data_IF_425240508148
#
_entry.id   IF_425240508148
#
_cell.length_a   1.000
_cell.length_b   1.000
_cell.length_c   1.000
_cell.angle_alpha   90.00
_cell.angle_beta   90.00
_cell.angle_gamma   90.00
#
_symmetry.space_group_name_H-M   'P 1'
#
loop_
_entity.id
_entity.type
_entity.pdbx_description
1 polymer ?
#
# COMPACT_ATOMS: atom_id res chain seq x y z
N UNK A 1 5.81 -68.04 -55.84
CA UNK A 1 4.85 -66.51 -56.39
C UNK A 1 4.16 -66.75 -55.04
N UNK A 2 4.09 -65.04 -54.66
CA UNK A 2 3.28 -64.81 -53.52
C UNK A 2 3.78 -65.04 -52.24
N UNK A 3 3.37 -64.02 -51.27
CA UNK A 3 4.03 -62.98 -50.45
C UNK A 3 4.31 -63.49 -48.54
N UNK A 4 4.86 -62.89 -48.37
CA UNK A 4 5.09 -62.65 -46.60
C UNK A 4 4.09 -61.51 -46.35
N UNK A 5 3.13 -62.37 -45.23
CA UNK A 5 2.83 -61.17 -44.01
C UNK A 5 2.56 -61.77 -42.60
N UNK A 6 3.06 -61.11 -41.48
CA UNK A 6 3.43 -61.33 -40.69
C UNK A 6 2.94 -62.24 -39.66
N UNK A 7 3.39 -62.73 -38.34
CA UNK A 7 2.76 -63.31 -37.47
C UNK A 7 2.32 -62.13 -36.37
N UNK A 8 0.81 -62.59 -36.37
CA UNK A 8 0.49 -61.47 -34.72
C UNK A 8 0.55 -62.73 -33.77
N UNK A 9 1.41 -62.66 -32.42
CA UNK A 9 1.31 -63.38 -31.66
C UNK A 9 0.57 -62.98 -30.14
N UNK A 10 0.06 -64.00 -29.73
CA UNK A 10 -1.04 -64.14 -28.77
C UNK A 10 -0.12 -63.89 -27.43
N UNK A 11 0.09 -63.04 -26.47
CA UNK A 11 0.21 -63.08 -24.79
C UNK A 11 -1.21 -62.20 -23.92
N UNK A 12 -2.31 -62.96 -24.17
CA UNK A 12 -3.18 -62.74 -22.44
C UNK A 12 -2.57 -63.70 -21.84
N UNK A 13 -1.70 -62.86 -20.73
CA UNK A 13 -1.45 -64.16 -19.61
C UNK A 13 -1.37 -63.30 -18.23
N UNK A 14 -2.78 -63.63 -17.70
CA UNK A 14 -3.30 -64.02 -16.12
C UNK A 14 -2.84 -62.52 -14.87
N UNK A 15 -4.38 -62.12 -14.75
CA UNK A 15 -4.24 -61.47 -13.01
C UNK A 15 -5.43 -62.11 -12.89
N UNK A 16 -5.13 -62.91 -11.50
CA UNK A 16 -5.86 -63.54 -11.29
C UNK A 16 -6.62 -62.93 -9.89
N UNK A 17 -8.08 -62.91 -9.50
CA UNK A 17 -8.47 -62.69 -9.06
C UNK A 17 -8.15 -62.72 -7.34
N UNK A 18 -7.36 -61.67 -6.70
CA UNK A 18 -7.52 -61.93 -5.25
C UNK A 18 -8.86 -60.80 -4.46
N UNK A 19 -9.96 -61.65 -4.31
CA UNK A 19 -10.95 -60.76 -3.10
C UNK A 19 -10.29 -60.70 -1.75
N UNK A 20 -10.62 -59.16 -1.77
CA UNK A 20 -10.42 -58.57 -0.81
C UNK A 20 -11.28 -58.39 0.27
N UNK A 21 -11.45 -58.97 1.79
CA UNK A 21 -12.49 -58.85 2.45
C UNK A 21 -13.17 -57.75 2.80
N UNK A 22 -14.33 -57.65 2.92
CA UNK A 22 -14.74 -55.69 3.00
C UNK A 22 -14.36 -55.38 4.52
N UNK A 23 -14.64 -53.98 4.06
CA UNK A 23 -13.70 -52.89 4.99
C UNK A 23 -15.17 -53.09 6.61
N UNK A 24 -14.70 -52.72 7.60
CA UNK A 24 -15.23 -52.92 8.58
C UNK A 24 -16.71 -51.85 8.24
N UNK A 25 -17.61 -51.22 9.28
CA UNK A 25 -18.23 -50.17 9.49
C UNK A 25 -17.87 -49.61 10.03
N UNK A 26 -17.81 -47.66 9.39
CA UNK A 26 -17.33 -46.96 9.68
C UNK A 26 -18.03 -46.46 11.61
N UNK A 27 -17.57 -46.63 12.44
CA UNK A 27 -17.87 -45.87 13.93
C UNK A 27 -18.49 -44.05 13.52
N UNK A 28 -19.47 -44.26 14.39
CA UNK A 28 -20.18 -42.89 14.43
C UNK A 28 -19.02 -42.02 14.66
N UNK A 29 -19.45 -40.95 13.42
CA UNK A 29 -18.33 -39.80 13.17
C UNK A 29 -18.11 -38.97 14.75
N UNK A 30 -17.21 -38.72 15.18
CA UNK A 30 -17.21 -37.92 15.98
C UNK A 30 -18.07 -36.15 15.87
N UNK A 31 -18.26 -35.64 16.96
CA UNK A 31 -19.05 -34.66 16.94
C UNK A 31 -18.35 -33.73 16.64
N UNK A 32 -18.53 -32.72 15.41
CA UNK A 32 -17.83 -31.62 14.99
C UNK A 32 -17.49 -30.85 15.64
N UNK A 33 -16.51 -29.98 16.20
CA UNK A 33 -16.16 -28.77 17.39
C UNK A 33 -17.09 -27.80 16.63
N UNK A 34 -18.45 -27.43 17.30
CA UNK A 34 -19.21 -26.16 16.94
C UNK A 34 -18.35 -25.21 17.41
N UNK A 35 -17.62 -24.29 16.03
CA UNK A 35 -17.04 -23.00 16.44
C UNK A 35 -18.14 -21.95 17.09
N UNK A 36 -18.03 -21.51 18.19
CA UNK A 36 -18.99 -20.72 18.54
C UNK A 36 -18.02 -19.38 18.15
N UNK A 37 -18.64 -18.57 17.02
CA UNK A 37 -18.11 -17.19 17.40
C UNK A 37 -17.78 -16.39 18.24
N UNK A 38 -17.12 -15.86 18.76
CA UNK A 38 -17.05 -15.10 19.87
C UNK A 38 -17.87 -13.93 20.28
N UNK A 39 -19.19 -14.09 20.71
CA UNK A 39 -19.93 -12.73 20.48
C UNK A 39 -19.03 -11.48 20.89
N UNK A 40 -18.81 -10.89 20.02
CA UNK A 40 -18.31 -9.67 20.32
C UNK A 40 -19.29 -8.16 20.32
N UNK A 41 -19.34 -7.58 21.59
CA UNK A 41 -20.31 -6.44 22.03
C UNK A 41 -20.54 -5.45 20.99
N UNK A 42 -21.98 -5.45 20.65
CA UNK A 42 -22.50 -4.14 19.96
C UNK A 42 -21.77 -3.25 19.73
N UNK A 43 -21.99 -2.91 21.28
CA UNK A 43 -20.75 -1.85 21.47
C UNK A 43 -19.14 -1.55 20.91
N UNK A 44 -18.82 -2.44 21.07
CA UNK A 44 -17.38 -2.60 20.47
C UNK A 44 -17.26 -2.25 18.83
N UNK A 45 -18.55 -2.95 18.66
CA UNK A 45 -18.41 -2.86 17.10
C UNK A 45 -18.48 -1.50 16.55
N UNK A 46 -19.55 -0.66 17.38
CA UNK A 46 -19.62 0.92 17.11
C UNK A 46 -18.79 1.88 17.40
N UNK A 47 -17.95 1.44 18.51
CA UNK A 47 -16.63 2.10 18.88
C UNK A 47 -15.69 1.85 18.41
N UNK A 48 -15.07 0.93 17.65
CA UNK A 48 -14.32 0.47 16.21
C UNK A 48 -14.87 1.09 14.72
N UNK A 49 -16.17 1.31 14.70
CA UNK A 49 -16.48 2.06 13.18
C UNK A 49 -16.29 3.70 13.46
N UNK A 50 -16.85 3.94 15.00
CA UNK A 50 -16.50 5.43 14.67
C UNK A 50 -15.18 5.95 14.97
N UNK A 51 -14.20 4.54 15.53
CA UNK A 51 -12.69 5.12 15.46
C UNK A 51 -11.94 5.04 14.19
N UNK A 52 -12.40 4.32 13.40
CA UNK A 52 -12.06 4.36 11.89
C UNK A 52 -12.61 5.32 11.47
N UNK A 53 -13.83 6.01 11.26
CA UNK A 53 -13.98 6.77 10.28
C UNK A 53 -13.19 8.02 11.13
N UNK A 54 -13.11 8.24 12.36
CA UNK A 54 -12.20 9.79 12.98
C UNK A 54 -10.65 9.47 12.83
N UNK A 55 -10.14 8.63 12.55
CA UNK A 55 -8.86 8.05 11.55
C UNK A 55 -8.96 8.48 10.37
N UNK A 56 -9.42 8.21 9.54
CA UNK A 56 -9.72 9.06 8.40
C UNK A 56 -10.12 10.39 8.28
N UNK A 57 -11.35 10.78 8.98
CA UNK A 57 -11.60 12.07 9.07
C UNK A 57 -9.92 12.68 9.27
N UNK A 58 -9.45 12.89 9.63
CA UNK A 58 -8.37 12.99 10.23
C UNK A 58 -8.35 14.56 10.75
N UNK A 59 -9.30 14.99 11.38
CA UNK A 59 -10.10 16.54 11.37
C UNK A 59 -8.64 17.49 12.35
N UNK A 60 -8.08 18.53 11.79
CA UNK A 60 -7.11 18.93 12.52
C UNK A 60 -8.03 19.79 14.12
N UNK A 61 -7.20 19.37 15.20
CA UNK A 61 -8.10 19.56 16.15
C UNK A 61 -7.11 20.97 16.61
N UNK A 62 -5.74 20.86 17.37
CA UNK A 62 -4.79 22.26 17.41
C UNK A 62 -3.74 21.88 17.05
N UNK A 63 -2.78 22.77 16.37
CA UNK A 63 -1.32 22.18 16.01
C UNK A 63 -1.44 21.28 14.97
N UNK A 64 -0.80 20.72 15.46
CA UNK A 64 -0.05 19.39 14.75
C UNK A 64 -0.97 17.90 15.23
N UNK A 65 -1.98 18.13 16.39
CA UNK A 65 -2.93 17.02 16.60
C UNK A 65 -3.84 17.12 15.70
N UNK A 66 -4.58 15.61 15.29
CA UNK A 66 -5.75 15.47 14.63
C UNK A 66 -6.24 14.50 15.63
N UNK A 67 -7.40 14.42 15.07
CA UNK A 67 -8.02 13.03 14.76
C UNK A 67 -7.48 11.61 15.20
N UNK A 68 -6.27 11.55 13.63
CA UNK A 68 -6.12 10.48 13.40
C UNK A 68 -4.82 10.30 14.19
N UNK A 69 -4.56 10.96 15.19
CA UNK A 69 -3.32 10.99 16.17
C UNK A 69 -4.11 10.90 17.56
N UNK A 70 -5.03 11.45 17.89
CA UNK A 70 -5.60 11.27 19.44
C UNK A 70 -6.36 10.03 19.52
N UNK A 71 -7.22 9.41 18.16
CA UNK A 71 -8.59 8.90 18.75
C UNK A 71 -7.66 7.54 18.98
N UNK A 72 -6.53 6.74 17.83
CA UNK A 72 -5.75 5.87 17.81
C UNK A 72 -4.90 5.60 19.06
N UNK A 73 -4.19 6.86 19.69
CA UNK A 73 -3.35 7.06 20.99
C UNK A 73 -4.85 6.87 21.79
N UNK A 74 -5.51 7.23 22.36
CA UNK A 74 -6.75 6.91 23.41
C UNK A 74 -7.29 5.38 24.10
N UNK A 75 -6.86 4.68 22.01
CA UNK A 75 -7.40 3.75 22.07
C UNK A 75 -6.23 2.16 22.24
N UNK A 76 -5.31 3.20 22.87
CA UNK A 76 -3.91 1.69 22.56
C UNK A 76 -3.94 0.64 23.89
N UNK A 77 -4.55 1.08 24.86
CA UNK A 77 -5.06 -0.26 25.33
C UNK A 77 -5.74 -1.68 25.08
N UNK A 78 -6.87 -0.62 23.80
CA UNK A 78 -7.99 -1.96 23.30
C UNK A 78 -7.23 -2.63 22.26
N UNK A 79 -6.36 -1.65 21.08
CA UNK A 79 -5.87 -2.63 20.17
C UNK A 79 -4.26 -2.71 19.91
N UNK A 80 -3.44 -2.60 21.13
CA UNK A 80 -2.10 -2.82 21.29
C UNK A 80 -1.94 -4.58 21.54
N UNK A 81 -2.51 -4.84 21.58
CA UNK A 81 -2.60 -6.51 21.02
C UNK A 81 -2.51 -7.22 19.80
N UNK A 82 -3.50 -6.37 19.18
CA UNK A 82 -3.88 -6.95 17.71
C UNK A 82 -3.10 -6.74 16.81
N UNK A 83 -2.00 -6.27 16.79
CA UNK A 83 -0.97 -6.09 16.29
C UNK A 83 0.09 -7.66 15.69
N UNK A 84 0.36 -8.13 17.17
CA UNK A 84 0.79 -9.55 17.37
C UNK A 84 0.20 -10.89 16.82
N UNK A 85 -0.80 -10.55 15.55
CA UNK A 85 -1.67 -11.36 15.49
C UNK A 85 -1.46 -11.92 13.96
N UNK A 86 -0.95 -10.46 13.29
CA UNK A 86 -0.84 -10.29 11.84
C UNK A 86 0.79 -10.55 11.99
N UNK A 87 0.96 -10.88 10.47
CA UNK A 87 2.67 -11.60 10.32
C UNK A 87 3.34 -10.08 9.66
N UNK A 88 4.69 -10.34 10.19
CA UNK A 88 5.54 -8.50 10.28
C UNK A 88 5.15 -7.49 10.99
N UNK A 89 4.30 -7.21 11.73
CA UNK A 89 3.64 -6.22 12.23
C UNK A 89 4.92 -6.07 13.47
N UNK A 90 4.69 -6.95 14.65
CA UNK A 90 6.26 -7.11 15.29
C UNK A 90 6.93 -6.21 15.40
N UNK A 91 7.82 -6.92 13.72
CA UNK A 91 8.85 -6.12 13.53
C UNK A 91 9.20 -4.60 12.84
N UNK A 92 7.26 -4.58 12.38
CA UNK A 92 7.18 -2.85 12.03
C UNK A 92 7.06 -2.31 13.00
N UNK A 93 6.39 -2.61 14.42
CA UNK A 93 6.48 -1.74 15.27
C UNK A 93 7.99 -1.36 15.86
N UNK A 94 8.99 -2.55 16.11
CA UNK A 94 9.78 -2.60 16.91
C UNK A 94 11.00 -1.54 15.90
N UNK A 95 11.16 -1.52 14.39
CA UNK A 95 11.66 -0.46 13.38
C UNK A 95 11.05 0.75 13.88
N UNK A 96 9.72 0.67 13.54
CA UNK A 96 9.12 1.98 14.05
C UNK A 96 9.25 2.81 15.56
N UNK A 97 10.09 2.12 15.86
CA UNK A 97 10.08 2.43 17.90
C UNK A 97 11.53 2.66 17.68
N UNK A 98 12.52 2.24 16.53
CA UNK A 98 13.69 2.28 16.47
C UNK A 98 14.39 3.67 15.92
N UNK A 99 13.51 4.07 14.69
CA UNK A 99 13.16 4.93 13.47
C UNK A 99 13.17 5.87 14.88
N UNK A 100 12.09 6.08 15.19
CA UNK A 100 11.43 7.51 16.30
C UNK A 100 12.81 8.02 17.04
N UNK A 101 13.57 6.83 17.61
CA UNK A 101 14.85 7.21 18.31
C UNK A 101 16.29 7.57 17.84
N UNK A 102 16.16 6.72 16.64
CA UNK A 102 17.18 7.12 16.07
C UNK A 102 16.79 8.76 15.47
N UNK A 103 15.59 9.22 14.63
CA UNK A 103 15.50 10.43 14.11
C UNK A 103 15.79 11.54 15.57
N UNK A 104 15.19 11.56 17.20
CA UNK A 104 15.64 11.78 17.70
C UNK A 104 17.10 12.55 18.27
N UNK A 105 17.66 11.11 18.01
CA UNK A 105 18.99 11.04 18.10
C UNK A 105 19.88 11.61 17.27
N UNK A 106 19.48 11.84 15.78
CA UNK A 106 20.30 12.77 14.96
C UNK A 106 20.02 14.12 14.82
N UNK A 107 18.53 14.47 15.42
CA UNK A 107 17.92 15.76 15.43
C UNK A 107 19.21 16.27 16.93
N UNK A 108 19.76 15.82 17.49
CA UNK A 108 20.85 16.13 18.80
C UNK A 108 21.73 16.19 18.65
N UNK A 109 22.01 15.23 17.47
CA UNK A 109 23.86 15.45 16.96
C UNK A 109 23.65 16.34 16.11
N UNK A 110 22.64 16.51 14.99
CA UNK A 110 23.03 17.86 14.24
C UNK A 110 22.59 19.13 14.75
N UNK A 111 22.04 19.48 16.11
CA UNK A 111 21.96 20.65 16.27
C UNK A 111 23.13 21.31 16.52
N UNK A 112 24.01 20.63 16.64
CA UNK A 112 25.39 21.49 16.68
C UNK A 112 25.82 22.04 15.19
N UNK A 113 25.09 21.48 14.15
CA UNK A 113 25.60 23.06 13.32
C UNK A 113 24.36 23.23 12.46
N UNK A 114 23.48 22.52 13.05
CA UNK A 114 21.91 22.98 12.30
C UNK A 114 21.20 23.41 13.24
N UNK A 115 20.17 24.77 12.70
CA UNK A 115 18.90 24.87 13.53
C UNK A 115 18.09 23.96 13.74
N UNK A 116 17.39 23.91 15.22
CA UNK A 116 16.44 23.15 15.07
C UNK A 116 15.24 23.67 15.10
N UNK A 117 14.02 23.12 14.87
CA UNK A 117 12.82 23.57 14.81
C UNK A 117 11.81 23.10 15.36
N UNK A 118 11.53 22.91 16.85
CA UNK A 118 10.86 22.54 17.72
C UNK A 118 9.45 22.17 17.76
N UNK A 119 8.70 22.60 16.63
CA UNK A 119 7.35 22.56 15.89
C UNK A 119 7.59 21.55 14.52
N UNK A 120 8.66 21.53 13.53
CA UNK A 120 8.69 20.65 13.04
C UNK A 120 9.21 19.28 13.65
N UNK A 121 10.17 19.42 14.51
CA UNK A 121 10.39 17.51 15.57
C UNK A 121 8.73 17.66 16.05
N UNK A 122 8.00 17.90 16.54
CA UNK A 122 6.85 17.66 17.22
C UNK A 122 6.07 17.66 15.98
N UNK A 123 5.59 17.71 14.96
CA UNK A 123 4.85 17.52 13.66
C UNK A 123 5.11 16.09 12.92
N UNK A 124 6.15 15.96 12.68
CA UNK A 124 6.74 14.50 12.54
C UNK A 124 7.01 13.38 13.39
N UNK A 125 7.19 13.73 14.02
CA UNK A 125 7.20 13.03 15.33
C UNK A 125 5.84 12.28 15.90
N UNK A 126 4.78 13.08 16.21
CA UNK A 126 3.43 13.15 16.26
C UNK A 126 2.75 12.21 14.64
N UNK A 127 3.08 12.48 13.42
CA UNK A 127 2.89 11.97 12.11
C UNK A 127 3.04 10.36 12.15
N UNK A 128 4.17 10.33 12.75
CA UNK A 128 4.95 8.33 12.45
C UNK A 128 4.09 7.70 13.62
N UNK A 129 4.14 8.80 14.94
CA UNK A 129 3.52 7.87 16.18
C UNK A 129 1.97 7.80 15.58
N UNK A 130 1.37 8.83 15.36
CA UNK A 130 0.09 8.68 15.01
C UNK A 130 -0.46 7.14 13.92
N UNK A 131 0.26 7.13 12.84
CA UNK A 131 0.31 6.44 11.52
C UNK A 131 0.35 5.15 12.08
N UNK A 132 1.86 4.66 12.95
CA UNK A 132 1.81 3.83 13.82
C UNK A 132 -0.23 3.27 14.52
N UNK A 133 -0.14 4.17 15.09
CA UNK A 133 -1.30 3.93 16.02
C UNK A 133 -2.38 3.72 15.24
N UNK A 134 -2.76 4.44 14.16
CA UNK A 134 -3.58 3.94 13.41
C UNK A 134 -3.37 2.77 12.54
N UNK A 135 -2.34 2.72 12.14
CA UNK A 135 -2.38 0.87 11.73
C UNK A 135 -2.56 -0.14 12.61
N UNK A 136 -2.23 0.18 14.28
CA UNK A 136 -2.62 -0.44 15.21
C UNK A 136 -4.14 -0.83 15.03
N UNK A 137 -4.70 0.28 15.49
CA UNK A 137 -6.45 0.35 15.44
C UNK A 137 -7.02 0.08 14.20
N UNK A 138 -6.51 -0.05 13.10
CA UNK A 138 -7.04 -0.91 12.07
C UNK A 138 -7.40 -1.84 11.61
N UNK A 139 -5.99 -2.78 12.54
CA UNK A 139 -5.79 -4.26 12.77
C UNK A 139 -6.42 -4.90 13.71
N UNK A 140 -6.68 -4.26 15.00
CA UNK A 140 -7.39 -4.22 15.81
C UNK A 140 -9.48 -4.35 15.13
N UNK A 141 -9.88 -3.30 14.33
CA UNK A 141 -10.47 -3.05 14.16
C UNK A 141 -11.17 -4.04 13.09
N UNK A 142 -10.43 -5.07 12.43
CA UNK A 142 -10.54 -6.23 11.19
C UNK A 142 -11.05 -7.18 12.16
N UNK A 143 -10.07 -7.13 13.27
CA UNK A 143 -10.72 -8.55 14.66
C UNK A 143 -12.28 -8.36 14.78
N UNK A 144 -13.03 -7.27 14.73
CA UNK A 144 -13.96 -7.29 15.57
C UNK A 144 -15.29 -6.48 14.73
N UNK A 145 -14.84 -6.13 13.19
CA UNK A 145 -15.79 -5.82 11.73
C UNK A 145 -15.29 -6.77 11.09
N UNK A 146 -16.47 -6.64 10.33
CA UNK A 146 -16.06 -7.62 8.75
C UNK A 146 -15.10 -5.95 7.97
N UNK A 147 -14.01 -6.85 7.03
CA UNK A 147 -13.51 -5.84 6.01
C UNK A 147 -14.07 -4.72 5.53
N UNK A 148 -15.51 -5.50 5.26
CA UNK A 148 -16.64 -4.45 4.20
C UNK A 148 -16.85 -2.93 5.16
N UNK A 149 -17.44 -2.82 6.72
CA UNK A 149 -17.36 -1.96 7.51
C UNK A 149 -16.43 -1.69 7.73
N UNK A 150 -14.51 -1.77 7.59
CA UNK A 150 -13.73 -1.17 8.00
C UNK A 150 -13.38 0.03 7.06
N UNK A 151 -13.89 -1.04 5.74
CA UNK A 151 -13.87 0.00 4.71
C UNK A 151 -14.45 1.43 4.40
N UNK A 152 -15.73 0.70 4.58
CA UNK A 152 -17.07 1.87 4.52
C UNK A 152 -16.76 2.67 5.41
N UNK A 153 -16.70 2.70 7.03
CA UNK A 153 -15.88 3.72 7.74
C UNK A 153 -14.95 4.27 7.28
N UNK A 154 -13.86 3.80 6.96
CA UNK A 154 -12.58 4.49 6.37
C UNK A 154 -13.25 5.62 5.31
N UNK A 155 -13.89 5.03 4.56
CA UNK A 155 -14.77 5.97 3.18
C UNK A 155 -15.63 7.42 3.74
N UNK A 156 -16.32 6.96 4.72
CA UNK A 156 -16.87 7.54 5.57
C UNK A 156 -16.84 9.23 5.86
N UNK A 157 -15.55 8.57 6.63
CA UNK A 157 -14.57 9.74 7.54
C UNK A 157 -13.98 10.49 6.06
N UNK A 158 -13.38 9.80 5.09
CA UNK A 158 -12.48 10.41 4.04
C UNK A 158 -14.02 11.33 2.93
N UNK A 159 -14.98 11.18 3.14
CA UNK A 159 -16.53 11.54 2.47
C UNK A 159 -16.52 12.94 3.64
N UNK A 160 -16.69 12.96 4.52
CA UNK A 160 -17.11 14.04 5.95
C UNK A 160 -15.55 14.93 5.94
N UNK A 161 -14.59 14.74 5.50
CA UNK A 161 -13.42 15.45 5.50
C UNK A 161 -13.53 16.60 4.63
N UNK A 162 -14.02 15.62 3.14
CA UNK A 162 -14.21 16.63 1.62
C UNK A 162 -15.19 17.94 2.51
N UNK A 163 -15.94 17.57 3.33
CA UNK A 163 -17.18 18.46 3.61
C UNK A 163 -16.32 19.58 4.24
N UNK A 164 -15.70 19.49 5.22
CA UNK A 164 -15.08 20.24 6.10
C UNK A 164 -13.85 21.63 5.61
N UNK A 165 -13.38 20.69 4.67
CA UNK A 165 -11.81 20.87 3.99
C UNK A 165 -12.45 22.63 2.85
N UNK A 166 -11.94 23.38 2.50
CA UNK A 166 -11.92 24.18 1.21
C UNK A 166 -11.40 23.20 0.17
N UNK A 167 -12.40 23.23 -1.05
CA UNK A 167 -12.23 22.25 -2.43
C UNK A 167 -11.06 23.15 -2.99
N UNK A 168 -9.63 22.17 -3.33
CA UNK A 168 -8.83 23.01 -4.13
C UNK A 168 -9.66 23.39 -5.70
N UNK A 169 -9.64 24.53 -5.91
CA UNK A 169 -10.60 25.18 -6.81
C UNK A 169 -9.54 24.46 -8.73
N UNK A 170 -8.50 24.87 -8.40
CA UNK A 170 -7.30 24.31 -9.34
C UNK A 170 -7.41 22.51 -10.83
N UNK A 171 -7.96 21.83 -9.13
CA UNK A 171 -8.39 20.30 -9.92
C UNK A 171 -8.57 19.45 -8.32
N UNK A 172 -10.46 19.91 -8.45
CA UNK A 172 -10.80 19.45 -7.36
C UNK A 172 -10.86 17.55 -7.40
N UNK A 173 -11.15 17.24 -8.36
CA UNK A 173 -11.53 15.72 -8.30
C UNK A 173 -10.16 15.19 -8.09
N UNK A 174 -8.69 15.57 -8.41
CA UNK A 174 -7.27 14.88 -8.22
C UNK A 174 -6.78 15.44 -6.99
N UNK A 175 -7.16 16.54 -6.42
CA UNK A 175 -6.79 17.15 -4.74
C UNK A 175 -8.03 16.85 -3.65
N UNK A 176 -9.29 16.43 -3.90
CA UNK A 176 -10.31 15.94 -2.70
C UNK A 176 -11.02 15.06 -3.02
N UNK A 177 -11.71 14.68 -4.35
CA UNK A 177 -12.35 13.64 -4.54
C UNK A 177 -12.47 12.12 -4.83
N UNK A 178 -10.98 12.26 -5.74
CA UNK A 178 -10.54 10.50 -6.56
C UNK A 178 -10.08 9.93 -4.92
N UNK A 179 -9.68 10.36 -4.07
CA UNK A 179 -9.20 9.03 -3.35
C UNK A 179 -10.16 8.72 -2.75
N UNK A 180 -11.04 9.60 -2.16
CA UNK A 180 -12.02 9.19 -0.76
C UNK A 180 -13.39 8.35 -2.09
N UNK A 181 -13.84 9.08 -2.92
CA UNK A 181 -14.72 8.11 -3.90
C UNK A 181 -13.94 6.63 -4.50
N UNK A 182 -13.06 6.67 -5.01
CA UNK A 182 -12.55 5.32 -5.38
C UNK A 182 -12.11 4.30 -3.60
N UNK A 183 -11.84 4.77 -2.66
CA UNK A 183 -11.91 4.31 -1.31
C UNK A 183 -13.20 3.79 -1.34
N UNK A 184 -14.59 4.46 -0.90
CA UNK A 184 -15.79 4.28 -0.78
C UNK A 184 -16.72 3.33 -2.18
N UNK A 185 -15.84 3.37 -3.35
CA UNK A 185 -16.28 2.33 -4.33
C UNK A 185 -15.91 0.89 -4.26
N UNK A 186 -14.41 0.91 -4.05
CA UNK A 186 -14.46 -0.31 -3.67
C UNK A 186 -14.66 -0.51 -2.22
N UNK A 187 -14.79 -0.32 -1.20
CA UNK A 187 -15.49 -0.94 -0.24
C UNK A 187 -16.59 -1.54 -0.37
N UNK A 188 -17.63 -0.67 -1.29
CA UNK A 188 -19.21 -1.23 -1.49
C UNK A 188 -18.81 -3.07 -2.25
N UNK A 189 -17.64 -3.19 -2.92
CA UNK A 189 -17.64 -4.05 -3.60
C UNK A 189 -16.36 -5.36 -2.68
N UNK A 190 -15.77 -4.73 -2.05
CA UNK A 190 -14.75 -5.70 -1.34
C UNK A 190 -14.86 -7.13 -1.02
N UNK A 191 -15.98 -7.32 -0.95
CA UNK A 191 -16.16 -8.95 0.05
C UNK A 191 -17.40 -9.88 -1.10
N UNK A 192 -17.99 -8.85 -2.30
CA UNK A 192 -18.92 -10.07 -3.16
C UNK A 192 -17.33 -10.35 -4.14
N UNK A 193 -17.57 -11.53 -4.49
CA UNK A 193 -16.16 -12.05 -5.45
C UNK A 193 -16.51 -11.66 -6.64
N UNK A 194 -17.40 -10.26 -7.25
CA UNK A 194 -17.39 -10.11 -8.38
C UNK A 194 -16.06 -9.16 -8.61
N UNK A 195 -15.13 -10.11 -9.23
CA UNK A 195 -13.85 -9.95 -9.56
C UNK A 195 -13.62 -9.11 -10.90
N UNK A 196 -14.49 -9.18 -11.68
CA UNK A 196 -14.85 -8.17 -12.89
C UNK A 196 -15.38 -7.43 -12.37
N UNK A 197 -16.36 -6.92 -11.50
CA UNK A 197 -17.04 -5.80 -11.59
C UNK A 197 -15.44 -4.81 -10.59
N UNK A 198 -15.22 -5.42 -9.69
CA UNK A 198 -14.03 -4.92 -9.24
C UNK A 198 -12.73 -4.39 -10.21
N UNK A 199 -12.67 -4.73 -11.51
CA UNK A 199 -12.24 -4.49 -12.67
C UNK A 199 -12.58 -3.29 -13.44
N UNK A 200 -13.90 -3.18 -13.50
CA UNK A 200 -14.77 -2.31 -14.34
C UNK A 200 -14.41 -1.12 -13.27
N UNK A 201 -15.04 -1.47 -12.55
CA UNK A 201 -14.88 0.01 -11.94
C UNK A 201 -13.56 0.57 -11.41
N UNK A 202 -12.52 -0.22 -11.45
CA UNK A 202 -10.99 0.63 -11.39
C UNK A 202 -10.72 1.26 -12.61
N UNK A 203 -11.29 0.44 -13.67
CA UNK A 203 -11.49 0.82 -15.30
C UNK A 203 -11.83 2.27 -15.49
N UNK A 204 -13.34 2.50 -14.88
CA UNK A 204 -14.33 3.38 -15.02
C UNK A 204 -13.46 4.73 -14.04
N UNK A 205 -12.97 4.73 -12.75
CA UNK A 205 -12.35 5.55 -12.17
C UNK A 205 -10.78 5.77 -12.93
N UNK A 206 -10.59 4.74 -13.09
CA UNK A 206 -9.46 5.50 -14.47
C UNK A 206 -9.49 6.38 -15.53
N UNK A 207 -10.41 6.16 -16.38
CA UNK A 207 -11.53 7.22 -17.41
C UNK A 207 -11.76 8.09 -16.65
N UNK A 208 -12.20 8.51 -15.30
CA UNK A 208 -12.49 9.72 -14.63
C UNK A 208 -10.86 10.50 -14.59
N UNK A 209 -10.25 9.52 -13.81
CA UNK A 209 -8.58 10.83 -13.68
C UNK A 209 -8.39 10.63 -15.26
N UNK A 210 -7.80 10.49 -15.88
CA UNK A 210 -7.54 10.70 -17.57
C UNK A 210 -8.38 11.96 -18.03
N UNK A 211 -9.57 11.82 -17.80
CA UNK A 211 -10.48 13.16 -18.51
C UNK A 211 -9.99 14.40 -17.05
N UNK A 212 -9.50 14.39 -16.36
CA UNK A 212 -9.47 15.41 -14.95
C UNK A 212 -7.66 15.61 -14.36
N UNK A 213 -7.28 15.43 -15.76
CA UNK A 213 -5.42 15.74 -15.56
C UNK A 213 -4.78 15.13 -14.20
N UNK A 214 -5.44 13.23 -13.95
CA UNK A 214 -4.70 12.46 -12.90
C UNK A 214 -4.17 11.76 -13.03
N UNK A 215 -2.81 11.84 -13.92
CA UNK A 215 -1.97 11.05 -14.71
C UNK A 215 -1.24 9.76 -13.72
N UNK A 216 -0.71 10.00 -12.64
CA UNK A 216 -0.25 9.16 -11.24
C UNK A 216 -1.35 8.25 -11.11
N UNK A 217 -2.63 9.16 -10.82
CA UNK A 217 -3.66 8.03 -10.23
C UNK A 217 -4.61 7.10 -11.31
N UNK A 218 -4.76 7.38 -12.56
CA UNK A 218 -4.85 7.10 -13.58
C UNK A 218 -4.18 5.50 -14.14
N UNK A 219 -2.55 5.81 -13.67
CA UNK A 219 -2.09 4.62 -13.71
C UNK A 219 -1.82 3.79 -12.78
N UNK A 220 -2.21 4.18 -11.40
CA UNK A 220 -2.22 3.34 -10.48
C UNK A 220 -3.78 2.81 -10.60
N UNK A 221 -4.59 2.82 -11.00
CA UNK A 221 -5.78 2.14 -11.18
C UNK A 221 -5.87 1.66 -12.48
N UNK A 222 -4.89 1.78 -13.16
CA UNK A 222 -4.83 0.38 -14.54
C UNK A 222 -4.34 -0.21 -13.83
N UNK A 223 -2.64 -0.26 -13.52
CA UNK A 223 -1.89 -1.52 -12.60
C UNK A 223 -3.15 -1.77 -11.70
N UNK A 224 -3.70 -1.21 -10.71
CA UNK A 224 -4.93 -2.15 -9.53
C UNK A 224 -5.73 -3.29 -10.43
N UNK A 225 -6.15 -2.50 -11.54
CA UNK A 225 -7.06 -3.28 -12.37
C UNK A 225 -6.83 -4.49 -13.13
N UNK A 226 -5.54 -4.17 -13.78
CA UNK A 226 -4.30 -5.26 -14.35
C UNK A 226 -4.18 -6.42 -13.07
N UNK A 227 -3.88 -5.86 -11.84
CA UNK A 227 -3.21 -6.67 -10.98
C UNK A 227 -4.60 -7.84 -10.70
N UNK A 228 -5.99 -6.80 -10.52
CA UNK A 228 -7.15 -7.67 -10.14
C UNK A 228 -7.50 -8.77 -11.31
N UNK A 229 -7.88 -8.11 -12.11
CA UNK A 229 -7.85 -8.84 -13.39
C UNK A 229 -6.86 -9.91 -13.28
N UNK A 230 -5.91 -10.13 -13.66
CA UNK A 230 -4.49 -11.72 -12.82
C UNK A 230 -5.43 -12.98 -12.22
N UNK A 231 -6.12 -11.90 -11.17
CA UNK A 231 -7.06 -13.39 -10.25
C UNK A 231 -8.26 -13.74 -10.92
N UNK A 232 -8.44 -13.32 -11.99
CA UNK A 232 -9.44 -14.15 -12.65
C UNK A 232 -9.12 -15.38 -13.46
N UNK A 233 -7.77 -15.73 -13.96
CA UNK A 233 -7.29 -16.60 -14.74
C UNK A 233 -7.45 -18.04 -14.07
N UNK A 234 -8.14 -18.84 -14.71
CA UNK A 234 -8.31 -20.45 -14.69
C UNK A 234 -7.62 -21.05 -13.89
N UNK A 235 -7.68 -22.21 -12.83
CA UNK A 235 -7.27 -22.84 -11.97
C UNK A 235 -6.66 -23.87 -12.49
N UNK A 236 -6.43 -24.28 -13.74
CA UNK A 236 -5.93 -25.44 -14.47
C UNK A 236 -4.45 -25.71 -14.49
N UNK A 237 -3.62 -24.59 -14.19
CA UNK A 237 -2.21 -23.88 -14.19
C UNK A 237 -1.61 -24.43 -12.86
N UNK A 238 -0.71 -25.79 -12.78
CA UNK A 238 -0.15 -26.25 -11.65
C UNK A 238 -0.15 -25.66 -10.14
N UNK A 239 -0.09 -26.31 -8.81
CA UNK A 239 -0.50 -25.75 -7.64
C UNK A 239 0.51 -24.96 -7.21
N UNK A 240 1.49 -24.13 -7.84
CA UNK A 240 2.34 -23.61 -6.72
C UNK A 240 2.89 -22.43 -7.84
N UNK A 241 1.52 -21.32 -7.93
CA UNK A 241 2.31 -19.71 -8.44
C UNK A 241 3.73 -19.35 -7.57
N UNK A 242 4.60 -19.32 -7.76
CA UNK A 242 5.28 -18.66 -6.06
C UNK A 242 5.24 -17.16 -6.04
N UNK A 243 4.83 -16.80 -4.89
CA UNK A 243 4.84 -15.28 -4.82
C UNK A 243 5.91 -14.54 -5.51
N UNK A 244 7.52 -15.48 -5.64
CA UNK A 244 8.39 -14.29 -6.79
C UNK A 244 7.67 -14.56 -7.89
N UNK A 245 7.03 -15.23 -8.17
CA UNK A 245 6.32 -15.62 -9.92
C UNK A 245 5.21 -14.16 -9.91
N UNK A 246 4.38 -14.00 -9.19
CA UNK A 246 3.83 -13.30 -9.21
C UNK A 246 4.00 -11.27 -8.51
N UNK A 247 5.08 -11.45 -8.04
CA UNK A 247 6.13 -10.24 -8.14
C UNK A 247 7.06 -10.16 -9.41
N UNK A 248 7.20 -10.29 -10.05
CA UNK A 248 8.16 -10.93 -11.11
C UNK A 248 7.16 -10.16 -12.25
N UNK A 249 5.77 -10.92 -12.50
CA UNK A 249 4.39 -10.62 -13.09
C UNK A 249 4.10 -9.39 -13.14
N UNK A 250 3.80 -8.81 -11.57
CA UNK A 250 3.32 -7.37 -10.69
C UNK A 250 4.98 -6.51 -11.53
N UNK A 251 5.62 -6.52 -11.52
CA UNK A 251 6.61 -5.78 -11.84
C UNK A 251 6.50 -5.48 -13.67
N UNK A 252 6.43 -6.39 -14.75
CA UNK A 252 6.57 -6.56 -15.97
C UNK A 252 4.86 -6.09 -16.03
N UNK A 253 3.84 -6.08 -15.58
CA UNK A 253 2.65 -5.15 -15.34
C UNK A 253 2.98 -3.29 -15.66
N UNK A 254 3.44 -3.60 -14.32
CA UNK A 254 4.10 -2.19 -13.87
C UNK A 254 5.13 -1.02 -14.55
N UNK A 255 5.77 -2.26 -15.86
CA UNK A 255 6.81 -1.75 -16.52
C UNK A 255 5.89 -1.62 -18.12
N UNK A 256 5.03 -2.18 -18.38
CA UNK A 256 4.49 -2.08 -19.67
C UNK A 256 3.39 -1.01 -19.50
N UNK A 257 2.34 -0.63 -17.65
CA UNK A 257 1.81 0.27 -17.72
C UNK A 257 2.66 1.70 -17.91
N UNK A 258 3.95 1.68 -17.06
CA UNK A 258 4.80 3.14 -17.49
C UNK A 258 5.03 3.08 -18.94
N UNK A 259 5.63 1.97 -20.09
CA UNK A 259 6.09 2.55 -21.01
C UNK A 259 4.45 2.43 -22.33
N UNK A 260 3.81 1.80 -21.87
CA UNK A 260 2.57 2.15 -22.68
C UNK A 260 2.30 3.72 -22.54
N UNK A 261 2.16 4.08 -21.65
CA UNK A 261 1.43 5.57 -20.91
C UNK A 261 2.19 6.36 -21.66
N UNK A 262 3.64 6.19 -21.49
CA UNK A 262 4.54 7.34 -21.45
C UNK A 262 4.26 7.26 -23.33
N UNK A 263 4.63 6.18 -24.36
CA UNK A 263 3.94 6.55 -25.67
C UNK A 263 2.50 7.14 -25.40
N UNK A 264 1.79 6.82 -25.34
CA UNK A 264 0.16 7.29 -25.48
C UNK A 264 0.08 9.10 -25.22
N UNK A 265 1.03 9.25 -24.16
CA UNK A 265 1.55 10.71 -23.76
C UNK A 265 1.55 11.42 -25.08
N UNK A 266 3.24 11.00 -25.74
CA UNK A 266 4.15 11.68 -26.29
C UNK A 266 3.81 11.63 -28.27
N UNK A 267 2.21 10.39 -28.25
CA UNK A 267 1.69 10.68 -28.98
C UNK A 267 0.56 11.54 -29.64
N UNK A 268 0.20 12.04 -28.18
CA UNK A 268 -0.70 13.32 -28.34
C UNK A 268 -2.12 12.34 -27.71
N UNK A 269 -2.58 10.84 -27.92
CA UNK A 269 -4.02 10.28 -27.09
C UNK A 269 -4.69 11.01 -26.06
N UNK A 270 -3.72 11.36 -25.03
CA UNK A 270 -3.68 11.78 -23.59
C UNK A 270 -3.92 13.43 -24.31
N UNK A 271 -4.00 14.07 -24.81
CA UNK A 271 -4.40 15.10 -24.95
C UNK A 271 -3.36 16.48 -25.87
N UNK A 272 -3.43 17.43 -25.95
CA UNK A 272 -2.05 18.26 -26.84
C UNK A 272 -1.36 18.86 -25.82
N UNK A 273 -2.27 19.55 -24.31
CA UNK A 273 -1.68 20.29 -23.66
C UNK A 273 -0.78 19.17 -22.68
N UNK A 274 -0.88 17.79 -22.65
CA UNK A 274 -0.17 16.86 -21.67
C UNK A 274 1.35 16.47 -22.81
N UNK A 275 0.83 16.03 -23.86
CA UNK A 275 2.10 16.06 -24.99
C UNK A 275 3.03 17.04 -24.74
N UNK A 276 2.55 18.39 -25.07
CA UNK A 276 3.80 19.52 -25.31
C UNK A 276 4.60 19.53 -24.02
N UNK A 277 3.61 19.41 -22.69
CA UNK A 277 4.61 19.29 -21.22
C UNK A 277 5.13 18.02 -20.77
N UNK A 278 4.51 17.11 -21.43
CA UNK A 278 5.70 15.82 -21.79
C UNK A 278 7.05 15.55 -22.56
N UNK A 279 6.75 16.36 -23.68
CA UNK A 279 8.23 16.58 -24.29
C UNK A 279 8.79 17.40 -23.90
N UNK A 280 8.58 18.67 -23.07
CA UNK A 280 9.24 19.93 -22.45
C UNK A 280 9.85 18.96 -21.46
N UNK A 281 9.51 18.28 -20.94
CA UNK A 281 10.35 17.35 -20.06
C UNK A 281 10.86 16.19 -20.25
N UNK A 282 10.87 15.81 -21.21
CA UNK A 282 11.59 14.69 -21.92
C UNK A 282 12.71 15.55 -22.50
N UNK A 283 12.64 16.76 -23.31
CA UNK A 283 13.67 17.63 -23.79
C UNK A 283 14.47 17.99 -22.52
N UNK A 284 13.96 18.35 -21.59
CA UNK A 284 14.98 19.10 -20.10
C UNK A 284 15.77 18.00 -19.72
N UNK A 285 15.12 16.60 -19.31
CA UNK A 285 15.68 15.49 -18.45
C UNK A 285 16.08 14.26 -19.03
N UNK A 286 15.67 14.31 -20.06
CA UNK A 286 16.05 12.87 -21.03
C UNK A 286 15.08 11.64 -20.18
N UNK A 287 13.96 11.64 -19.41
CA UNK A 287 12.93 10.68 -19.09
C UNK A 287 12.13 11.52 -17.93
N UNK A 288 10.35 11.30 -19.25
CA UNK A 288 9.44 11.64 -18.05
C UNK A 288 9.47 11.61 -16.92
N UNK A 289 9.84 10.14 -16.17
CA UNK A 289 10.10 9.68 -14.58
C UNK A 289 10.94 10.48 -14.12
N UNK A 290 12.20 10.99 -14.30
CA UNK A 290 13.41 11.70 -14.05
C UNK A 290 13.30 13.39 -13.98
N UNK A 291 12.96 13.54 -15.46
CA UNK A 291 13.00 15.15 -15.10
C UNK A 291 11.77 15.18 -14.57
N UNK A 292 10.39 14.78 -14.12
CA UNK A 292 9.35 15.06 -13.57
C UNK A 292 9.85 15.14 -12.57
N UNK A 293 11.10 14.96 -11.65
CA UNK A 293 10.71 14.73 -9.95
C UNK A 293 12.38 14.89 -9.82
N UNK A 294 12.75 16.71 -9.89
CA UNK A 294 14.37 16.84 -9.35
C UNK A 294 14.65 16.80 -8.08
N UNK A 295 13.66 16.32 -7.13
CA UNK A 295 14.05 15.79 -5.81
C UNK A 295 14.64 14.60 -5.80
N UNK A 296 14.45 14.08 -6.53
CA UNK A 296 15.35 12.64 -6.47
C UNK A 296 16.94 12.90 -6.66
N UNK A 297 16.77 14.25 -7.62
CA UNK A 297 18.76 14.66 -7.61
C UNK A 297 19.38 15.19 -6.21
N UNK A 298 18.14 15.94 -5.88
CA UNK A 298 18.53 16.60 -4.54
C UNK A 298 18.66 15.55 -3.59
N UNK A 299 17.62 14.19 -3.24
CA UNK A 299 17.86 13.52 -2.15
C UNK A 299 19.28 12.41 -2.17
N UNK A 300 20.01 12.42 -3.76
CA UNK A 300 21.17 11.48 -3.99
C UNK A 300 22.47 12.72 -4.07
N UNK A 301 22.09 13.76 -4.21
CA UNK A 301 23.05 14.63 -3.61
C UNK A 301 23.23 14.85 -1.94
N UNK A 302 22.18 14.82 -1.29
CA UNK A 302 22.26 15.15 0.32
C UNK A 302 22.44 13.95 1.09
N UNK A 303 22.07 12.71 -0.07
CA UNK A 303 22.64 11.31 0.89
C UNK A 303 24.02 11.08 0.35
N UNK A 304 24.63 11.61 -0.45
CA UNK A 304 26.18 11.53 -0.77
C UNK A 304 26.99 12.68 -0.02
N UNK A 305 26.48 13.68 0.36
CA UNK A 305 27.37 14.66 1.49
C UNK A 305 26.98 14.46 2.61
N UNK A 306 25.69 13.48 3.27
CA UNK A 306 25.36 13.53 4.35
C UNK A 306 24.39 12.05 4.99
N UNK A 307 25.25 10.99 4.64
CA UNK A 307 24.54 9.48 4.76
C UNK A 307 24.09 9.08 5.61
N UNK A 308 24.19 9.77 6.95
CA UNK A 308 23.47 9.07 8.05
C UNK A 308 22.36 10.09 8.12
N UNK A 309 21.56 10.67 7.44
CA UNK A 309 20.54 11.74 7.38
C UNK A 309 20.75 13.00 8.41
N UNK A 310 19.64 13.84 8.30
CA UNK A 310 19.27 14.88 8.94
C UNK A 310 18.92 14.94 10.66
N UNK A 311 18.04 14.39 10.68
CA UNK A 311 16.93 14.00 12.18
C UNK A 311 15.87 14.94 11.66
N UNK A 312 14.66 14.25 12.63
CA UNK A 312 13.32 15.38 12.45
C UNK A 312 12.84 16.25 12.16
N UNK A 313 13.73 16.98 13.47
CA UNK A 313 13.54 18.66 13.68
C UNK A 313 14.48 19.82 12.51
N UNK A 314 15.38 18.64 11.96
CA UNK A 314 16.30 19.80 11.12
C UNK A 314 15.77 20.74 10.25
N UNK A 315 16.31 22.32 9.98
CA UNK A 315 16.44 22.73 9.36
C UNK A 315 17.36 22.89 8.46
N UNK A 316 17.30 22.88 7.07
CA UNK A 316 18.34 22.96 6.27
C UNK A 316 19.46 24.11 6.47
N UNK A 317 20.22 24.19 6.55
CA UNK A 317 21.64 25.37 6.01
C UNK A 317 21.76 26.02 4.55
N UNK A 318 22.44 26.76 4.82
CA UNK A 318 22.90 27.16 2.75
C UNK A 318 23.71 26.19 2.39
N UNK A 319 24.75 25.23 2.87
CA UNK A 319 25.41 24.25 2.44
C UNK A 319 24.55 23.08 2.11
N UNK A 320 23.53 22.57 2.91
CA UNK A 320 22.57 21.87 2.42
C UNK A 320 21.77 21.87 0.90
N UNK A 321 21.32 23.29 1.31
CA UNK A 321 20.55 23.91 0.12
C UNK A 321 21.61 23.97 -1.19
N UNK A 322 22.62 24.26 -1.60
CA UNK A 322 23.83 24.09 -2.65
C UNK A 322 23.96 22.79 -2.80
N UNK A 323 23.86 22.00 -2.14
CA UNK A 323 23.97 20.20 -2.42
C UNK A 323 22.91 20.14 -3.00
N UNK A 324 22.09 20.02 -2.75
CA UNK A 324 20.52 19.55 -3.09
C UNK A 324 20.47 20.29 -4.52
N UNK A 325 20.63 21.75 -5.02
CA UNK A 325 20.36 22.74 -6.06
C UNK A 325 21.55 21.73 -7.02
N UNK A 326 22.52 21.58 -6.34
CA UNK A 326 23.56 20.54 -7.55
C UNK A 326 23.45 19.50 -7.84
N UNK A 327 22.54 18.82 -6.96
CA UNK A 327 21.97 17.54 -7.36
C UNK A 327 20.93 17.56 -8.44
N UNK A 328 19.98 18.66 -8.00
CA UNK A 328 19.10 18.81 -9.22
C UNK A 328 19.58 19.32 -10.62
N UNK A 329 20.41 20.86 -10.60
CA UNK A 329 21.18 20.84 -11.53
C UNK A 329 21.81 19.83 -12.54
N UNK A 330 21.91 18.75 -11.57
CA UNK A 330 22.72 17.53 -12.38
C UNK A 330 21.31 17.02 -13.46
N UNK A 331 20.11 16.75 -13.18
CA UNK A 331 19.33 16.26 -13.79
C UNK A 331 18.94 17.63 -15.17
N UNK A 332 19.55 18.58 -15.23
CA UNK A 332 19.20 19.95 -16.02
C UNK A 332 17.50 20.30 -15.96
N UNK A 333 17.30 20.39 -14.29
CA UNK A 333 16.83 21.24 -13.86
C UNK A 333 17.03 22.31 -13.36
N UNK A 334 16.08 23.71 -13.31
CA UNK A 334 16.42 24.67 -12.90
C UNK A 334 16.50 24.97 -11.01
N UNK A 335 16.99 25.18 -10.32
CA UNK A 335 16.77 24.73 -9.27
C UNK A 335 16.87 26.28 -8.36
N UNK A 336 17.17 27.34 -9.14
CA UNK A 336 16.90 28.76 -8.75
C UNK A 336 15.93 29.36 -8.61
N UNK A 337 14.66 28.71 -7.91
CA UNK A 337 13.06 28.94 -7.66
C UNK A 337 13.03 28.91 -6.47
N UNK A 338 11.70 29.22 -6.22
CA UNK A 338 10.70 29.42 -4.90
C UNK A 338 10.08 28.25 -4.52
N UNK A 339 10.67 27.51 -5.20
CA UNK A 339 9.88 25.63 -4.67
C UNK A 339 10.94 25.32 -4.01
N UNK A 340 12.40 25.38 -4.77
CA UNK A 340 13.31 25.03 -4.00
C UNK A 340 13.31 25.37 -2.54
N UNK A 341 13.83 27.22 -2.32
CA UNK A 341 13.94 27.58 -1.67
C UNK A 341 13.22 27.73 -0.31
N UNK A 342 11.71 27.98 -0.57
CA UNK A 342 10.77 27.99 0.15
C UNK A 342 9.91 26.74 0.69
N UNK A 343 9.67 25.71 0.22
CA UNK A 343 8.74 24.81 0.55
C UNK A 343 9.71 23.44 0.17
N UNK A 344 10.82 23.58 -0.43
CA UNK A 344 11.63 21.97 0.29
C UNK A 344 12.73 22.32 0.75
N UNK A 345 13.11 23.34 1.47
CA UNK A 345 14.25 23.63 1.92
C UNK A 345 13.39 24.95 3.55
N UNK A 346 12.60 25.88 3.23
CA UNK A 346 12.34 26.94 4.09
C UNK A 346 12.27 26.43 5.76
N UNK A 347 11.59 25.42 5.60
CA UNK A 347 10.85 25.07 7.16
C UNK A 347 11.60 24.21 7.48
N UNK A 348 11.83 22.84 6.80
CA UNK A 348 12.20 21.58 6.87
C UNK A 348 12.41 20.95 5.74
N UNK A 349 13.54 19.93 5.48
CA UNK A 349 14.14 19.00 4.27
C UNK A 349 12.58 17.99 3.85
N UNK A 350 12.31 18.42 2.63
CA UNK A 350 11.00 17.90 2.25
C UNK A 350 11.58 17.36 0.89
N UNK A 351 11.53 16.29 0.80
CA UNK A 351 12.59 15.53 -0.77
C UNK A 351 11.56 14.52 -1.47
N UNK A 352 10.06 14.62 -0.88
CA UNK A 352 8.94 14.18 -1.96
C UNK A 352 9.16 12.83 -2.35
N UNK A 353 9.89 12.06 -1.78
CA UNK A 353 9.46 10.29 -1.30
C UNK A 353 9.03 9.85 -0.39
N UNK A 354 8.65 9.19 0.12
CA UNK A 354 8.61 8.54 1.77
C UNK A 354 9.82 7.66 2.09
N UNK A 355 10.38 7.24 0.93
CA UNK A 355 12.22 6.21 1.37
C UNK A 355 12.67 7.39 1.60
N UNK A 356 12.87 8.82 0.76
CA UNK A 356 13.73 9.81 1.09
C UNK A 356 13.57 10.54 2.28
N UNK A 357 12.17 10.97 2.25
CA UNK A 357 11.68 11.77 3.74
C UNK A 357 11.96 10.38 5.39
N UNK A 358 12.21 9.72 5.51
CA UNK A 358 12.33 8.63 5.91
C UNK A 358 13.70 8.67 6.30
N UNK A 359 14.52 8.61 4.95
CA UNK A 359 16.12 8.70 5.52
C UNK A 359 17.12 9.69 6.08
N UNK A 360 15.99 11.22 5.35
CA UNK A 360 16.11 12.62 5.77
C UNK A 360 16.17 12.68 7.32
N UNK A 361 15.20 12.38 7.79
CA UNK A 361 13.99 12.20 9.09
C UNK A 361 15.08 11.38 10.09
N UNK A 362 15.42 9.96 9.90
CA UNK A 362 15.47 9.11 10.54
C UNK A 362 16.87 7.88 10.12
N UNK A 363 17.60 8.30 9.16
CA UNK A 363 18.64 8.06 9.22
C UNK A 363 18.88 6.72 8.43
N UNK A 364 19.07 5.70 8.95
CA UNK A 364 19.56 3.78 8.49
C UNK A 364 18.02 2.94 8.76
N UNK A 365 17.62 3.58 10.13
CA UNK A 365 16.76 2.86 10.73
C UNK A 365 15.21 3.31 9.87
N UNK A 366 15.69 4.67 9.83
CA UNK A 366 14.17 4.95 8.46
C UNK A 366 13.94 4.09 7.12
N UNK A 367 15.52 4.29 6.64
CA UNK A 367 15.50 3.22 5.16
C UNK A 367 15.14 1.69 5.73
N UNK A 368 15.62 1.59 6.84
CA UNK A 368 15.22 -0.27 7.24
C UNK A 368 13.46 -0.45 7.21
N UNK A 369 13.33 1.02 8.36
CA UNK A 369 11.69 0.90 8.26
C UNK A 369 11.00 0.85 6.65
N UNK A 370 11.90 1.74 5.94
CA UNK A 370 11.04 1.60 4.72
C UNK A 370 10.86 0.22 3.96
N UNK A 371 11.82 0.04 3.76
CA UNK A 371 12.26 -1.33 3.13
C UNK A 371 11.61 -2.43 3.81
N UNK A 372 11.55 -2.51 5.27
CA UNK A 372 10.54 -3.78 6.04
C UNK A 372 9.38 -3.17 5.60
N UNK A 373 8.48 -2.26 5.28
CA UNK A 373 7.04 -1.79 4.99
C UNK A 373 7.18 -2.45 3.62
N UNK A 374 8.15 -1.57 2.79
CA UNK A 374 7.74 -2.24 1.06
C UNK A 374 7.73 -3.94 0.98
N UNK A 375 8.53 -4.19 1.70
CA UNK A 375 9.31 -5.79 1.73
C UNK A 375 8.00 -6.67 1.89
N UNK A 376 6.98 -6.10 2.92
CA UNK A 376 5.97 -6.70 3.56
C UNK A 376 4.73 -6.56 2.78
N UNK A 377 4.64 -5.19 2.43
CA UNK A 377 3.52 -5.22 1.71
C UNK A 377 3.74 -5.62 0.48
N UNK A 378 4.82 -5.73 -0.64
CA UNK A 378 4.85 -6.74 -1.81
C UNK A 378 4.52 -8.49 -1.14
N UNK A 379 5.45 -8.72 -0.06
CA UNK A 379 5.17 -10.17 0.52
C UNK A 379 3.73 -10.63 0.47
N UNK A 380 2.81 -9.24 1.32
CA UNK A 380 1.26 -9.57 1.58
C UNK A 380 0.51 -9.58 0.45
N UNK A 381 0.67 -8.38 -0.60
CA UNK A 381 -0.46 -8.90 -1.53
C UNK A 381 -0.17 -9.89 -2.55
N UNK A 382 1.45 -10.17 -2.60
CA UNK A 382 2.04 -11.66 -3.43
C UNK A 382 1.08 -12.65 -2.88
N UNK A 383 1.15 -13.12 -1.71
CA UNK A 383 0.75 -13.91 -1.07
C UNK A 383 -1.03 -14.35 -0.73
N UNK A 384 -1.69 -12.58 -0.75
CA UNK A 384 -3.14 -12.50 -0.64
C UNK A 384 -3.59 -12.79 -2.46
N UNK A 385 -2.74 -12.66 -3.21
CA UNK A 385 -2.62 -12.82 -4.78
C UNK A 385 -2.66 -14.14 -5.42
N UNK A 386 -1.40 -14.91 -4.77
CA UNK A 386 -1.58 -16.43 -5.23
C UNK A 386 -2.68 -16.72 -4.56
N UNK A 387 -3.60 -16.69 -3.37
CA UNK A 387 -4.57 -17.29 -2.68
C UNK A 387 -6.04 -16.66 -3.18
N UNK A 388 -5.63 -15.86 -4.10
CA UNK A 388 -7.14 -15.18 -4.86
C UNK A 388 -7.84 -14.49 -4.08
N UNK A 389 -7.42 -13.93 -2.91
CA UNK A 389 -8.33 -12.90 -2.08
C UNK A 389 -7.68 -12.10 -1.65
N UNK A 390 -6.69 -11.41 -2.16
CA UNK A 390 -6.60 -9.44 -2.55
C UNK A 390 -8.01 -9.17 -2.81
N UNK A 391 -8.50 -7.86 -2.46
CA UNK A 391 -9.31 -7.35 -2.64
C UNK A 391 -9.10 -6.38 -3.67
N UNK A 392 -9.09 -5.78 -4.69
CA UNK A 392 -9.71 -4.48 -5.65
C UNK A 392 -9.22 -3.16 -4.61
N UNK A 393 -9.77 -2.88 -2.85
CA UNK A 393 -9.18 -2.00 -2.42
C UNK A 393 -7.77 -1.96 -2.25
N UNK A 394 -7.68 -3.62 -1.32
CA UNK A 394 -6.03 -3.66 -0.99
C UNK A 394 -5.16 -3.54 -2.24
N UNK A 395 -5.36 -4.09 -3.27
CA UNK A 395 -4.34 -3.62 -4.29
C UNK A 395 -4.14 -2.62 -4.71
N UNK A 396 -5.37 -1.80 -4.75
CA UNK A 396 -5.53 -0.14 -4.73
C UNK A 396 -4.63 0.57 -4.17
N UNK A 397 -4.70 0.55 -2.74
CA UNK A 397 -3.96 1.18 -1.83
C UNK A 397 -2.83 0.73 -1.87
N UNK A 398 -2.39 -0.47 -1.89
CA UNK A 398 -0.90 -0.79 -2.24
C UNK A 398 -0.51 -0.22 -3.61
N UNK A 399 -0.75 -0.13 -4.52
CA UNK A 399 -0.20 0.31 -5.50
C UNK A 399 -0.10 1.86 -5.72
N UNK A 400 -0.71 2.40 -4.94
CA UNK A 400 -0.56 4.12 -4.03
C UNK A 400 0.46 4.48 -3.60
N UNK A 401 0.49 3.41 -2.46
CA UNK A 401 1.40 3.66 -0.73
C UNK A 401 2.70 3.07 -2.01
N UNK A 402 2.94 1.96 -2.80
CA UNK A 402 4.30 2.08 -3.47
C UNK A 402 4.61 3.26 -4.28
N UNK A 403 3.88 3.71 -4.63
CA UNK A 403 4.21 5.08 -6.26
C UNK A 403 4.52 5.90 -4.83
N UNK A 404 3.93 6.63 -3.91
CA UNK A 404 4.30 7.49 -3.03
C UNK A 404 5.31 7.06 -2.26
N UNK A 405 5.98 6.10 -2.10
CA UNK A 405 7.16 5.56 -1.68
C UNK A 405 8.64 5.82 -2.43
N UNK A 406 8.18 6.34 -3.80
CA UNK A 406 8.92 6.82 -4.80
C UNK A 406 8.75 7.86 -4.71
N UNK A 407 7.63 8.68 -4.90
CA UNK A 407 7.24 10.00 -5.40
C UNK A 407 6.14 11.03 -5.06
N UNK A 408 5.59 10.54 -3.56
CA UNK A 408 4.98 10.61 -2.67
C UNK A 408 5.89 11.66 -0.98
N UNK A 409 5.27 12.79 -0.92
CA UNK A 409 5.58 13.27 0.54
C UNK A 409 5.42 11.97 1.76
N UNK A 410 5.97 12.17 2.94
CA UNK A 410 5.52 11.45 3.57
C UNK A 410 3.84 12.51 4.57
N UNK A 411 3.80 12.94 4.97
CA UNK A 411 2.82 13.63 5.28
C UNK A 411 1.70 13.61 4.78
N UNK A 412 1.69 13.49 3.10
CA UNK A 412 0.24 13.23 2.55
C UNK A 412 0.20 11.81 2.46
N UNK A 413 1.45 11.12 2.82
CA UNK A 413 1.44 9.40 2.27
C UNK A 413 0.77 8.68 3.47
N UNK A 414 0.87 9.17 4.51
CA UNK A 414 0.70 8.20 5.88
C UNK A 414 -0.65 8.33 5.86
N UNK A 415 -1.92 8.54 5.64
CA UNK A 415 -2.62 8.11 5.87
C UNK A 415 -3.00 6.97 4.90
N UNK A 416 -2.41 7.12 3.33
CA UNK A 416 -2.77 5.73 2.55
C UNK A 416 -2.04 4.93 3.07
N UNK A 417 -0.70 5.19 3.58
CA UNK A 417 0.38 4.06 4.53
C UNK A 417 -0.72 3.48 5.26
N UNK A 418 -1.79 3.70 6.47
CA UNK A 418 -2.08 3.62 7.51
C UNK A 418 -3.15 2.51 6.64
N UNK A 419 -4.21 3.11 5.90
CA UNK A 419 -4.71 2.52 5.63
C UNK A 419 -4.51 1.11 4.50
N UNK A 420 -3.40 1.35 3.96
CA UNK A 420 -3.06 0.27 2.85
C UNK A 420 -2.12 -0.87 3.94
N UNK A 421 -1.30 -1.08 5.20
CA UNK A 421 -0.89 -1.92 5.83
C UNK A 421 -2.28 -2.42 6.70
N UNK A 422 -3.17 -1.44 7.26
CA UNK A 422 -4.56 -1.96 8.11
C UNK A 422 -5.21 -2.73 6.98
N UNK A 423 -5.44 -2.75 5.94
CA UNK A 423 -6.07 -3.81 4.95
C UNK A 423 -5.64 -4.71 4.10
N UNK A 424 -4.17 -4.35 4.26
CA UNK A 424 -3.35 -5.80 3.56
C UNK A 424 -2.56 -6.37 4.14
N UNK A 425 -2.75 -6.39 5.64
CA UNK A 425 -1.86 -7.27 6.78
C UNK A 425 -2.35 -8.65 6.47
N UNK A 426 -2.00 -9.39 6.55
CA UNK A 426 -2.25 -11.05 6.84
C UNK A 426 -2.48 -11.68 8.05
N UNK A 427 -3.55 -11.87 8.32
CA UNK A 427 -3.46 -13.18 10.08
C UNK A 427 -2.74 -14.02 9.65
N UNK A 428 -1.54 -14.36 11.00
CA UNK A 428 -1.24 -15.48 11.35
C UNK A 428 -1.69 -16.47 10.94
N UNK A 429 -1.34 -17.86 10.52
CA UNK A 429 -1.49 -18.95 10.66
C UNK A 429 -1.63 -19.87 11.98
N UNK A 430 -3.41 -20.53 12.41
CA UNK A 430 -3.28 -21.09 13.98
C UNK A 430 -3.73 -19.66 14.65
N UNK A 431 -4.28 -18.37 14.80
CA UNK A 431 -4.19 -17.29 15.50
C UNK A 431 -5.92 -16.86 15.40
N UNK A 432 -6.38 -17.43 16.38
CA UNK A 432 -7.89 -16.42 16.11
C UNK A 432 -7.84 -14.83 15.79
N UNK A 433 -8.42 -14.17 14.45
CA UNK A 433 -8.02 -13.44 13.75
C UNK A 433 -9.48 -12.65 13.95
N UNK A 434 -10.74 -13.50 14.56
CA UNK A 434 -12.10 -12.77 14.54
C UNK A 434 -12.41 -12.80 13.07
N UNK A 435 -13.19 -11.64 12.66
CA UNK A 435 -13.39 -11.15 11.15
C UNK A 435 -12.29 -10.72 10.17
N UNK A 436 -10.79 -11.26 10.91
CA UNK A 436 -10.03 -10.54 9.67
C UNK A 436 -9.51 -11.91 8.62
N UNK A 437 -10.10 -13.06 9.49
CA UNK A 437 -10.15 -13.97 8.46
C UNK A 437 -9.92 -14.49 7.13
N UNK A 438 -9.32 -14.09 6.34
CA UNK A 438 -9.53 -14.19 4.40
C UNK A 438 -9.76 -15.89 4.22
N UNK A 439 -10.09 -16.60 4.53
CA UNK A 439 -10.43 -17.61 4.32
C UNK A 439 -12.10 -18.31 4.62
N UNK A 440 -12.57 -18.48 3.79
CA UNK A 440 -14.21 -19.05 4.23
C UNK A 440 -13.84 -20.13 5.15
N UNK A 441 -14.27 -19.89 5.85
CA UNK A 441 -14.37 -21.62 7.06
C UNK A 441 -14.63 -22.62 6.38
N UNK A 442 -14.28 -23.40 6.05
CA UNK A 442 -14.79 -24.44 5.05
C UNK A 442 -15.51 -25.20 5.54
N UNK A 443 -16.73 -25.02 5.65
CA UNK A 443 -17.72 -26.13 6.24
C UNK A 443 -17.12 -27.36 5.90
N UNK A 444 -17.15 -28.52 5.99
CA UNK A 444 -16.87 -29.77 5.36
C UNK A 444 -17.61 -30.06 4.47
N UNK A 445 -18.27 -29.33 3.72
CA UNK A 445 -20.14 -29.85 3.12
C UNK A 445 -20.00 -29.78 1.96
N UNK A 446 -19.55 -30.66 0.87
CA UNK A 446 -19.13 -30.50 -0.72
C UNK A 446 -18.20 -31.63 -0.82
N UNK A 447 -18.61 -33.05 -0.43
CA UNK A 447 -18.09 -34.44 -1.14
C UNK A 447 -19.13 -35.03 -0.40
N UNK A 448 -20.36 -35.02 -0.81
CA UNK A 448 -21.23 -36.45 -0.59
C UNK A 448 -21.49 -36.34 -2.37
#
# INVERSE_FOLDING_TARGET
MSPRTAPVSSAAVRAASAVQPPAPPAGPAAPTPVVVEPRVRASTRYVAMGAVALLTLNLQLVDAFTTAIVVPLALVPVWWSAPRRFVGARALYALGGLALASGVWLTAVSSATHAISPVVLRANLLLVVGGFCGIGLLLWARTVLPVKTVALAAAAGLLARIVLEPINPANPWKYNFSYAVTVLALGFVVRKRPRPVEVVLLLLLAGVCMVNDSRSAFATLVLAALLVAYQLRPVSMGRRSSALATVALFGGIAACVYSVGTTLILEGYLGEATQQRSQEQVQASGSILLGGRPEWGASTALFESRPMGFGVGVVANLDDILVAKSGMASLNYDPDNGYVENYMFGSEIKLHAVVADLWSNFGFAGLALGAWILGLSVWSLASAAARRVASGLAIYLTCLMLWNFAFGPIYSSMPIIVLALGMLLLPRAGVDAGHATLDPVTTPEGRA
#
